data_IF_291217965872
#
_entry.id   IF_291217965872
#
_cell.length_a   1.000
_cell.length_b   1.000
_cell.length_c   1.000
_cell.angle_alpha   90.00
_cell.angle_beta   90.00
_cell.angle_gamma   90.00
#
_symmetry.space_group_name_H-M   'P 1'
#
loop_
_entity.id
_entity.type
_entity.pdbx_description
1 polymer ?
#
# COMPACT_ATOMS: atom_id res chain seq x y z
N UNK A 1 -50.30 -15.17 -16.34
CA UNK A 1 -49.46 -15.60 -15.87
C UNK A 1 -48.18 -15.29 -15.54
N UNK A 2 -47.99 -14.83 -13.82
CA UNK A 2 -47.25 -14.34 -13.29
C UNK A 2 -46.24 -14.34 -13.39
N UNK A 3 -45.20 -13.50 -14.02
CA UNK A 3 -43.93 -13.24 -14.21
C UNK A 3 -43.18 -13.10 -13.15
N UNK A 4 -42.79 -14.29 -12.43
CA UNK A 4 -41.91 -14.73 -10.98
C UNK A 4 -40.74 -13.43 -11.06
N UNK A 5 -40.85 -12.42 -10.34
CA UNK A 5 -39.01 -11.56 -10.36
C UNK A 5 -38.59 -12.40 -9.37
N UNK A 6 -37.59 -12.93 -10.18
CA UNK A 6 -36.02 -13.57 -9.24
C UNK A 6 -35.88 -12.39 -9.07
N UNK A 7 -35.55 -11.76 -7.74
CA UNK A 7 -35.16 -10.67 -7.33
C UNK A 7 -33.31 -10.59 -7.80
N UNK A 8 -33.54 -8.84 -7.95
CA UNK A 8 -32.10 -8.42 -8.37
C UNK A 8 -30.96 -8.75 -7.96
N UNK A 9 -29.74 -8.90 -8.13
CA UNK A 9 -28.26 -9.84 -7.43
C UNK A 9 -28.40 -8.33 -7.00
N UNK A 10 -28.16 -8.22 -5.67
CA UNK A 10 -27.50 -7.42 -5.26
C UNK A 10 -26.33 -6.72 -5.90
N UNK A 11 -26.26 -5.53 -5.92
CA UNK A 11 -25.17 -5.07 -6.02
C UNK A 11 -23.87 -5.25 -5.26
N UNK A 12 -22.55 -5.33 -5.73
CA UNK A 12 -21.63 -5.88 -4.76
C UNK A 12 -20.65 -4.95 -4.68
N UNK A 13 -20.74 -4.66 -3.13
CA UNK A 13 -20.32 -3.39 -2.77
C UNK A 13 -18.57 -4.05 -1.72
N UNK A 14 -17.90 -3.33 -2.26
CA UNK A 14 -16.08 -3.32 -1.76
C UNK A 14 -16.52 -2.92 -0.82
N UNK A 15 -16.18 -3.65 0.65
CA UNK A 15 -15.36 -3.05 1.68
C UNK A 15 -13.53 -3.51 2.65
N UNK A 16 -13.17 -2.92 2.91
CA UNK A 16 -11.74 -3.46 3.43
C UNK A 16 -12.09 -3.70 4.45
N UNK A 17 -11.81 -5.08 4.87
CA UNK A 17 -11.93 -5.57 6.59
C UNK A 17 -11.01 -4.81 7.48
N UNK A 18 -10.10 -4.45 7.45
CA UNK A 18 -9.27 -3.29 8.20
C UNK A 18 -8.99 -1.71 7.59
N UNK A 19 -10.16 -1.31 7.85
CA UNK A 19 -9.80 0.55 6.98
C UNK A 19 -8.55 1.11 7.86
N UNK A 20 -7.83 1.69 7.28
CA UNK A 20 -6.79 2.09 7.73
C UNK A 20 -6.69 3.78 7.97
N UNK A 21 -6.65 4.23 8.97
CA UNK A 21 -6.74 5.44 9.45
C UNK A 21 -5.83 6.70 9.20
N UNK A 22 -5.56 7.73 9.62
CA UNK A 22 -4.12 8.98 9.73
C UNK A 22 -3.20 8.01 10.73
N UNK A 23 -1.83 8.12 10.65
CA UNK A 23 -1.05 7.87 11.58
C UNK A 23 -0.79 9.59 12.18
N UNK A 24 -0.68 9.45 13.05
CA UNK A 24 0.38 10.33 14.65
C UNK A 24 1.68 10.07 14.31
N UNK A 25 2.37 8.65 14.15
CA UNK A 25 3.71 8.00 14.69
C UNK A 25 4.81 9.26 13.67
N UNK A 26 5.14 9.87 14.47
CA UNK A 26 6.29 10.42 14.17
C UNK A 26 7.58 9.73 13.29
N UNK A 27 8.07 10.03 12.41
CA UNK A 27 9.12 9.21 11.55
C UNK A 27 10.37 10.21 11.20
N UNK A 28 11.63 9.46 11.68
CA UNK A 28 12.78 10.21 11.45
C UNK A 28 13.17 9.39 9.81
N UNK A 29 14.22 10.40 9.13
CA UNK A 29 14.71 10.14 7.92
C UNK A 29 16.00 9.31 8.06
N UNK A 30 16.15 8.51 7.67
CA UNK A 30 17.21 7.68 7.76
C UNK A 30 18.16 8.09 6.66
N UNK A 31 17.74 7.64 5.29
CA UNK A 31 18.51 7.99 4.35
C UNK A 31 17.76 8.01 3.33
N UNK A 32 17.92 8.51 2.26
CA UNK A 32 17.28 8.20 0.44
C UNK A 32 18.37 8.01 -0.61
N UNK A 33 19.49 7.23 0.02
CA UNK A 33 20.74 6.73 -0.82
C UNK A 33 20.23 5.60 -1.95
N UNK A 34 19.24 4.95 -1.92
CA UNK A 34 18.89 3.77 -1.85
C UNK A 34 17.69 3.10 -2.51
N UNK A 35 16.69 4.45 -2.79
CA UNK A 35 15.63 4.86 -3.62
C UNK A 35 15.76 5.66 -4.43
N UNK A 36 15.11 5.52 -6.16
CA UNK A 36 14.60 5.99 -7.25
C UNK A 36 13.31 5.95 -7.71
N UNK A 37 13.32 6.74 -8.07
CA UNK A 37 12.12 6.50 -9.22
C UNK A 37 12.76 6.48 -10.53
N UNK A 38 11.40 5.41 -11.33
CA UNK A 38 11.34 5.48 -12.65
C UNK A 38 10.13 5.43 -13.23
N UNK A 39 10.22 5.48 -15.00
CA UNK A 39 8.70 5.47 -15.13
C UNK A 39 8.24 4.38 -16.04
N UNK A 40 7.07 3.54 -15.91
CA UNK A 40 6.85 2.75 -16.49
C UNK A 40 5.72 2.29 -17.41
N UNK A 41 4.96 1.88 -18.04
CA UNK A 41 3.93 1.54 -18.24
C UNK A 41 2.13 2.87 -18.33
N UNK A 42 3.44 4.33 -18.10
CA UNK A 42 2.30 5.57 -17.73
C UNK A 42 2.66 5.66 -16.31
N UNK A 43 2.94 4.92 -15.78
CA UNK A 43 3.42 5.04 -13.85
C UNK A 43 4.42 5.31 -13.50
N UNK A 44 4.60 5.89 -12.38
CA UNK A 44 5.82 6.03 -11.76
C UNK A 44 6.00 5.14 -10.48
N UNK A 45 7.07 4.16 -10.56
CA UNK A 45 7.79 3.25 -9.89
C UNK A 45 8.36 4.04 -8.64
N UNK A 46 8.57 3.41 -7.20
CA UNK A 46 9.69 3.13 -6.69
C UNK A 46 10.27 2.06 -6.79
N UNK A 47 11.77 2.30 -7.16
CA UNK A 47 13.22 0.84 -6.94
C UNK A 47 13.51 1.04 -5.65
N UNK A 48 13.68 0.27 -4.98
CA UNK A 48 14.40 -0.14 -3.49
C UNK A 48 15.50 -0.65 -3.84
N UNK A 49 16.41 -0.79 -3.45
CA UNK A 49 17.73 -1.56 -3.63
C UNK A 49 17.86 -1.88 -2.18
N UNK A 50 18.49 -3.81 -2.19
CA UNK A 50 18.23 -4.54 -1.07
C UNK A 50 19.39 -3.58 -0.04
N UNK A 51 20.28 -2.76 -0.10
CA UNK A 51 21.03 -2.30 0.96
C UNK A 51 19.43 -1.26 1.66
N UNK A 52 18.86 -0.51 1.36
CA UNK A 52 18.25 0.02 1.85
C UNK A 52 17.57 -0.55 2.86
N UNK A 53 16.49 -1.68 2.53
CA UNK A 53 15.99 -2.96 3.60
C UNK A 53 16.86 -3.33 5.07
N UNK A 54 18.06 -3.63 4.21
CA UNK A 54 19.18 -4.20 5.15
C UNK A 54 19.56 -2.84 6.39
N UNK A 55 19.59 -1.74 5.86
CA UNK A 55 20.17 -0.92 6.81
C UNK A 55 18.88 0.05 8.02
N UNK A 56 17.77 -0.35 7.14
CA UNK A 56 16.48 0.18 7.80
C UNK A 56 15.90 -1.09 8.79
N UNK A 57 16.77 -1.95 9.23
CA UNK A 57 16.60 -3.29 9.92
C UNK A 57 17.12 -3.21 11.03
N UNK A 58 18.98 -2.67 10.38
CA UNK A 58 20.05 -2.63 11.32
C UNK A 58 19.36 -1.30 12.23
N UNK A 59 18.89 -0.21 11.91
CA UNK A 59 18.46 1.00 12.74
C UNK A 59 17.32 0.38 13.38
N UNK A 60 16.55 -0.01 12.91
CA UNK A 60 15.48 -0.15 13.61
C UNK A 60 15.33 -1.05 15.44
N UNK A 61 16.61 -1.88 14.83
CA UNK A 61 17.07 -3.36 16.11
C UNK A 61 18.39 -2.92 17.00
N UNK A 62 18.67 -1.70 16.51
CA UNK A 62 19.78 -0.41 17.54
C UNK A 62 19.27 0.21 18.39
N UNK A 63 18.58 1.02 17.91
CA UNK A 63 17.46 2.12 18.80
C UNK A 63 16.52 1.36 19.51
#
# INVERSE_FOLDING_TARGET
>A
MKASSFDSVPDFLYSDLLPSGESEIAYRKITDDYVSTFEAGGMSFLKVEPEGLRLLTAEAMRE
#
